data_IF_042252736716
#
_entry.id   IF_042252736716
#
_cell.length_a   1.000
_cell.length_b   1.000
_cell.length_c   1.000
_cell.angle_alpha   90.00
_cell.angle_beta   90.00
_cell.angle_gamma   90.00
#
_symmetry.space_group_name_H-M   'P 1'
#
loop_
_entity.id
_entity.type
_entity.pdbx_description
1 polymer ?
#
# COMPACT_ATOMS: atom_id res chain seq x y z
N UNK A 1 -7.50 -18.17 4.98
CA UNK A 1 -6.24 -17.75 5.89
C UNK A 1 -5.56 -17.77 4.46
N UNK A 2 -4.55 -18.32 4.16
CA UNK A 2 -3.39 -18.37 3.39
C UNK A 2 -4.16 -17.59 1.57
N UNK A 3 -5.17 -17.70 1.80
CA UNK A 3 -5.97 -17.58 0.07
C UNK A 3 -6.13 -15.72 0.45
N UNK A 4 -6.73 -15.42 2.13
CA UNK A 4 -6.48 -14.07 1.77
C UNK A 4 -5.41 -13.41 2.11
N UNK A 5 -4.54 -13.55 2.85
CA UNK A 5 -3.07 -12.97 2.46
C UNK A 5 -2.47 -12.89 1.21
N UNK A 6 -2.81 -14.06 0.43
CA UNK A 6 -2.14 -14.39 -1.08
C UNK A 6 -2.66 -13.12 -1.55
N UNK A 7 -4.12 -12.67 -1.66
CA UNK A 7 -4.95 -11.81 -2.18
C UNK A 7 -4.66 -10.30 -1.74
N UNK A 8 -4.31 -10.35 -0.55
CA UNK A 8 -3.87 -8.93 0.05
C UNK A 8 -2.90 -8.56 -0.18
N UNK A 9 -2.15 -9.36 -0.66
CA UNK A 9 -0.32 -9.25 -0.89
C UNK A 9 -0.47 -8.61 -2.91
N UNK A 10 -1.36 -9.39 -3.23
CA UNK A 10 -1.78 -9.05 -4.90
C UNK A 10 -2.13 -7.87 -5.05
N UNK A 11 -2.93 -7.25 -4.26
CA UNK A 11 -3.94 -6.36 -3.95
C UNK A 11 -2.72 -4.59 -3.68
N UNK A 12 -1.51 -5.39 -2.88
CA UNK A 12 -1.01 -4.16 -2.50
C UNK A 12 0.47 -3.98 -3.77
N UNK A 13 0.57 -4.69 -3.95
CA UNK A 13 1.46 -4.29 -5.68
C UNK A 13 0.82 -3.99 -6.85
N UNK A 14 -0.12 -4.76 -6.89
CA UNK A 14 -1.33 -3.39 -7.61
C UNK A 14 -1.60 -2.10 -7.39
N UNK A 15 -1.62 -1.73 -6.15
CA UNK A 15 -1.33 -0.35 -5.69
C UNK A 15 -0.39 0.46 -5.78
N UNK A 16 0.53 -0.24 -5.52
CA UNK A 16 2.34 -0.12 -5.56
C UNK A 16 2.55 0.74 -6.69
N UNK A 17 2.20 -0.23 -8.00
CA UNK A 17 2.08 -0.50 -9.81
C UNK A 17 1.57 1.09 -10.14
N UNK A 18 0.12 1.00 -9.29
CA UNK A 18 -0.55 2.35 -9.77
C UNK A 18 -0.75 3.30 -9.14
N UNK A 19 0.06 3.77 -7.53
CA UNK A 19 0.55 4.68 -7.30
C UNK A 19 2.00 5.06 -7.97
N UNK A 20 2.70 4.52 -8.44
CA UNK A 20 3.91 4.72 -9.15
C UNK A 20 3.51 5.10 -10.44
N UNK A 21 2.70 4.43 -11.03
CA UNK A 21 2.26 5.07 -12.77
C UNK A 21 1.53 6.60 -12.53
N UNK A 22 1.05 6.91 -11.57
CA UNK A 22 0.41 8.17 -10.93
C UNK A 22 1.30 9.37 -10.78
N UNK A 23 2.46 8.86 -9.99
CA UNK A 23 3.39 9.82 -9.86
C UNK A 23 4.27 9.97 -10.70
N UNK A 24 4.37 8.71 -11.45
CA UNK A 24 5.22 9.06 -13.15
C UNK A 24 4.48 9.87 -13.90
N UNK A 25 2.90 10.29 -13.99
CA UNK A 25 2.41 11.32 -14.51
C UNK A 25 2.94 12.75 -14.43
N UNK A 26 3.74 12.88 -13.36
CA UNK A 26 3.78 13.98 -12.65
C UNK A 26 5.38 13.88 -11.99
N UNK A 27 5.99 13.07 -12.21
CA UNK A 27 7.54 12.55 -12.07
C UNK A 27 7.93 11.90 -12.67
N UNK A 28 8.27 12.11 -14.01
CA UNK A 28 8.36 11.28 -15.18
C UNK A 28 9.79 10.04 -14.74
N UNK A 29 10.82 10.67 -14.05
CA UNK A 29 12.00 10.18 -13.13
C UNK A 29 11.42 9.00 -11.77
N UNK A 30 10.47 9.09 -11.67
CA UNK A 30 10.07 8.60 -9.90
C UNK A 30 10.61 7.25 -9.96
N UNK A 31 11.11 6.73 -8.84
CA UNK A 31 11.36 5.54 -8.57
C UNK A 31 10.27 4.90 -7.57
N UNK A 32 10.63 3.48 -7.77
CA UNK A 32 9.71 2.65 -6.78
C UNK A 32 9.88 3.88 -4.88
N UNK A 33 11.13 3.95 -4.64
CA UNK A 33 11.48 4.32 -3.91
C UNK A 33 11.12 5.72 -3.22
N UNK A 34 11.29 6.43 -4.28
CA UNK A 34 11.08 7.85 -4.09
C UNK A 34 9.40 7.79 -3.80
N UNK A 35 8.37 7.03 -4.29
CA UNK A 35 7.17 6.48 -3.92
C UNK A 35 6.37 6.84 -2.27
N UNK A 36 7.76 5.90 -1.40
CA UNK A 36 7.59 6.33 -0.12
C UNK A 36 8.19 7.57 0.37
N UNK A 37 8.91 8.58 -0.06
CA UNK A 37 9.05 9.93 0.20
C UNK A 37 8.39 10.91 -0.23
N UNK A 38 6.90 11.02 -0.73
CA UNK A 38 6.50 12.13 -1.44
C UNK A 38 6.51 13.30 -0.86
N UNK A 39 7.14 13.62 0.22
CA UNK A 39 7.06 14.66 0.83
C UNK A 39 8.33 15.98 0.12
N UNK A 40 9.23 14.74 -0.95
CA UNK A 40 10.87 15.24 -1.63
C UNK A 40 10.34 15.86 -2.62
N UNK A 41 8.85 15.82 -3.13
CA UNK A 41 8.28 15.87 -4.30
C UNK A 41 6.78 16.73 -4.09
N UNK A 42 7.01 18.10 -4.18
CA UNK A 42 5.64 19.06 -4.26
C UNK A 42 4.79 18.40 -4.98
N UNK A 43 4.88 18.60 -6.13
CA UNK A 43 3.79 17.56 -7.14
C UNK A 43 3.20 16.59 -7.22
N UNK A 44 3.41 15.83 -5.90
CA UNK A 44 2.92 14.58 -5.25
C UNK A 44 2.00 15.48 -3.74
N UNK A 45 2.92 15.61 -3.30
CA UNK A 45 2.37 16.05 -2.23
C UNK A 45 1.41 16.92 -2.06
N UNK A 46 1.47 17.88 -3.12
CA UNK A 46 -0.03 18.77 -3.15
C UNK A 46 -1.03 18.14 -3.90
N UNK A 47 -0.70 16.61 -4.80
CA UNK A 47 -1.58 16.37 -5.62
C UNK A 47 -2.64 15.12 -4.73
N UNK A 48 -3.99 15.94 -4.92
CA UNK A 48 -5.23 15.26 -3.88
C UNK A 48 -5.68 13.41 -4.34
N UNK A 49 -5.42 13.73 -5.74
CA UNK A 49 -5.09 12.03 -6.15
C UNK A 49 -4.22 10.99 -6.06
N UNK A 50 -3.05 11.75 -6.05
CA UNK A 50 -2.07 11.03 -5.57
C UNK A 50 -2.03 10.47 -4.08
N UNK A 51 -2.36 11.94 -3.29
CA UNK A 51 -2.34 11.36 -1.70
C UNK A 51 -3.57 10.62 -1.71
N UNK A 52 -4.66 10.25 -2.38
CA UNK A 52 -5.56 9.38 -2.09
C UNK A 52 -5.36 8.42 -2.39
N UNK A 53 -4.43 7.49 -3.56
CA UNK A 53 -4.32 6.57 -3.59
C UNK A 53 -3.09 6.05 -2.59
N UNK A 54 -2.50 6.83 -1.88
CA UNK A 54 -1.25 6.36 -1.26
C UNK A 54 -1.96 5.96 0.04
N UNK A 55 -3.23 6.73 0.32
CA UNK A 55 -3.79 6.52 1.69
C UNK A 55 -4.51 5.11 1.57
N UNK A 56 -5.09 4.79 0.16
CA UNK A 56 -5.48 3.00 0.11
C UNK A 56 -4.33 2.36 0.38
N UNK A 57 -2.55 2.33 -0.22
CA UNK A 57 -1.81 1.32 0.15
C UNK A 57 -1.37 1.73 1.47
N UNK A 58 -1.49 2.25 2.06
CA UNK A 58 -1.62 2.12 3.81
C UNK A 58 -2.55 1.74 4.43
N UNK A 59 -3.95 1.90 3.86
CA UNK A 59 -5.34 0.60 4.53
C UNK A 59 -4.66 -0.38 4.62
N UNK A 60 -4.19 -0.80 3.29
CA UNK A 60 -3.92 -2.39 2.88
C UNK A 60 -2.79 -2.76 3.64
N UNK A 61 -1.67 -2.06 3.77
CA UNK A 61 -0.56 -2.52 4.29
C UNK A 61 -0.88 -2.59 5.82
N UNK A 62 -1.81 -1.84 6.44
CA UNK A 62 -2.50 -1.73 7.90
C UNK A 62 -3.19 -3.11 8.44
N UNK A 63 -3.78 -3.32 7.62
CA UNK A 63 -4.55 -4.74 7.53
C UNK A 63 -3.94 -5.77 7.62
N UNK A 64 -2.73 -5.70 6.43
CA UNK A 64 -1.82 -6.99 6.41
C UNK A 64 -1.22 -7.09 8.19
N UNK A 65 -0.14 -5.71 8.40
CA UNK A 65 0.20 -5.50 9.78
C UNK A 65 -1.06 -6.02 10.52
N UNK A 66 -2.37 -5.78 10.89
CA UNK A 66 -3.24 -6.24 11.35
C UNK A 66 -3.11 -8.09 12.18
N UNK A 67 -3.19 -8.36 10.46
CA UNK A 67 -3.34 -9.99 10.22
C UNK A 67 -2.38 -11.16 10.88
N UNK A 68 -1.29 -10.23 10.46
CA UNK A 68 -0.18 -10.47 10.78
C UNK A 68 0.00 -10.73 12.62
N UNK A 69 -0.38 -9.65 13.25
CA UNK A 69 -0.52 -9.39 14.55
C UNK A 69 -0.99 -10.84 14.93
N UNK A 70 -2.55 -10.60 14.13
CA UNK A 70 -3.80 -11.61 15.18
C UNK A 70 -3.45 -13.04 15.18
N UNK A 71 -2.29 -13.31 13.96
CA UNK A 71 -1.57 -14.77 13.66
C UNK A 71 -0.78 -14.92 14.94
N UNK A 72 0.14 -14.03 14.98
CA UNK A 72 1.23 -14.47 16.49
C UNK A 72 0.65 -14.34 17.61
N UNK A 73 -0.50 -13.54 17.74
CA UNK A 73 -1.11 -13.79 19.20
C UNK A 73 -1.89 -14.58 19.38
N UNK A 74 -2.16 -15.77 18.98
CA UNK A 74 -2.70 -16.54 19.20
C UNK A 74 -4.24 -16.92 19.09
N UNK A 75 -5.09 -14.93 19.00
CA UNK A 75 -6.09 -15.10 19.22
C UNK A 75 -7.54 -15.14 18.13
N UNK A 76 -6.83 -16.08 17.06
CA UNK A 76 -8.11 -16.42 16.25
C UNK A 76 -8.97 -17.76 16.85
N UNK A 77 -10.39 -18.03 16.97
CA UNK A 77 -10.89 -18.71 16.94
C UNK A 77 -10.70 -19.65 15.83
N UNK A 78 -10.27 -20.83 15.84
CA UNK A 78 -10.06 -21.74 14.88
C UNK A 78 -11.81 -22.47 14.28
N UNK A 79 -11.88 -21.36 13.79
CA UNK A 79 -13.24 -22.31 13.06
C UNK A 79 -12.47 -23.36 11.95
N UNK A 80 -12.24 -24.02 12.31
CA UNK A 80 -12.61 -25.44 11.41
C UNK A 80 -12.84 -25.60 9.87
#
# INVERSE_FOLDING_TARGET
MNRVMTLLDEMIEWQREKLLKCGRSFVPTLTSEDVLQPIDYSQLEENPYFRYEEGVLEGLLSVKASLLSLKRCGKFPNNE
#
